data_IF_454803441079
#
_entry.id   IF_454803441079
#
_cell.length_a   1.000
_cell.length_b   1.000
_cell.length_c   1.000
_cell.angle_alpha   90.00
_cell.angle_beta   90.00
_cell.angle_gamma   90.00
#
_symmetry.space_group_name_H-M   'P 1'
#
loop_
_entity.id
_entity.type
_entity.pdbx_description
1 polymer ?
#
# COMPACT_ATOMS: atom_id res chain seq x y z
N UNK A 1 4.72 -15.76 -88.29
CA UNK A 1 4.26 -15.26 -87.14
C UNK A 1 4.19 -16.62 -86.47
N UNK A 2 4.69 -17.37 -85.64
CA UNK A 2 4.71 -18.62 -84.82
C UNK A 2 4.74 -17.93 -83.52
N UNK A 3 3.75 -18.97 -82.64
CA UNK A 3 3.02 -18.94 -81.25
C UNK A 3 2.71 -20.34 -81.10
N UNK A 4 4.05 -20.41 -80.17
CA UNK A 4 4.30 -21.35 -79.34
C UNK A 4 3.74 -21.16 -77.90
N UNK A 5 2.78 -21.92 -77.27
CA UNK A 5 2.62 -21.85 -76.03
C UNK A 5 2.62 -22.99 -75.32
N UNK A 6 3.53 -23.22 -74.87
CA UNK A 6 4.13 -24.28 -73.83
C UNK A 6 3.62 -24.68 -72.31
N UNK A 7 2.95 -25.76 -72.54
CA UNK A 7 2.09 -25.83 -71.09
C UNK A 7 2.77 -26.58 -69.49
N UNK A 8 4.36 -25.73 -69.27
CA UNK A 8 5.05 -25.98 -68.53
C UNK A 8 4.98 -25.28 -67.24
N UNK A 9 3.84 -24.78 -66.46
CA UNK A 9 3.64 -24.05 -65.13
C UNK A 9 2.35 -24.36 -64.58
N UNK A 10 2.23 -25.72 -64.63
CA UNK A 10 1.02 -26.29 -63.66
C UNK A 10 1.60 -27.44 -62.74
N UNK A 11 2.69 -27.48 -62.15
CA UNK A 11 3.74 -28.44 -61.57
C UNK A 11 4.25 -28.27 -60.28
N UNK A 12 3.96 -26.59 -60.35
CA UNK A 12 5.14 -26.32 -59.11
C UNK A 12 4.26 -25.98 -57.74
N UNK A 13 2.61 -25.87 -57.82
CA UNK A 13 1.79 -25.76 -56.67
C UNK A 13 0.94 -26.84 -55.63
N UNK A 14 2.01 -27.73 -55.72
CA UNK A 14 1.09 -28.86 -55.16
C UNK A 14 1.92 -29.20 -53.69
N UNK A 15 2.92 -29.06 -53.65
CA UNK A 15 3.88 -29.75 -52.71
C UNK A 15 4.26 -29.17 -51.12
N UNK A 16 3.16 -28.02 -51.00
CA UNK A 16 3.65 -27.55 -49.67
C UNK A 16 2.41 -27.27 -48.46
N UNK A 17 1.60 -28.46 -48.43
CA UNK A 17 0.79 -28.28 -47.76
C UNK A 17 0.28 -29.17 -46.41
N UNK A 18 1.77 -29.76 -46.54
CA UNK A 18 2.41 -31.18 -45.71
C UNK A 18 3.21 -31.33 -44.24
N UNK A 19 3.80 -29.91 -43.80
CA UNK A 19 4.23 -29.65 -42.35
C UNK A 19 3.67 -28.64 -41.86
N UNK A 20 2.89 -28.41 -41.37
CA UNK A 20 2.17 -27.98 -39.97
C UNK A 20 0.94 -28.45 -38.97
N UNK A 21 2.08 -29.71 -38.65
CA UNK A 21 0.79 -30.58 -37.33
C UNK A 21 1.67 -30.57 -36.35
N UNK A 22 2.69 -29.90 -35.80
CA UNK A 22 3.04 -30.29 -34.51
C UNK A 22 3.77 -28.79 -34.23
N UNK A 23 2.25 -28.13 -33.48
CA UNK A 23 2.60 -27.20 -33.01
C UNK A 23 1.38 -26.97 -31.87
N UNK A 24 0.46 -27.25 -31.25
CA UNK A 24 -0.78 -27.41 -30.62
C UNK A 24 -0.62 -27.60 -29.61
N UNK A 25 0.41 -28.28 -28.99
CA UNK A 25 0.07 -28.79 -27.35
C UNK A 25 1.26 -28.27 -26.60
N UNK A 26 1.25 -26.72 -26.61
CA UNK A 26 2.34 -26.05 -25.76
C UNK A 26 1.26 -24.66 -25.05
N UNK A 27 0.26 -24.68 -24.94
CA UNK A 27 -0.98 -23.95 -24.75
C UNK A 27 -1.71 -24.32 -23.42
N UNK A 28 -1.23 -25.37 -22.43
CA UNK A 28 -1.91 -25.64 -21.70
C UNK A 28 -1.46 -24.99 -20.37
N UNK A 29 -1.97 -24.03 -19.96
CA UNK A 29 -1.95 -23.33 -18.29
C UNK A 29 -1.09 -22.37 -17.84
N UNK A 30 -1.71 -21.07 -19.22
CA UNK A 30 -1.74 -20.26 -18.35
C UNK A 30 -2.88 -20.14 -17.64
N UNK A 31 -3.38 -20.94 -16.14
CA UNK A 31 -4.29 -20.63 -15.12
C UNK A 31 -4.85 -18.92 -15.36
N UNK A 32 -5.16 -18.43 -16.02
CA UNK A 32 -5.52 -16.81 -15.48
C UNK A 32 -5.35 -16.30 -14.01
N UNK A 33 -4.48 -16.00 -13.77
CA UNK A 33 -4.72 -15.48 -12.01
C UNK A 33 -5.96 -14.47 -11.81
N UNK A 34 -6.61 -14.79 -11.23
CA UNK A 34 -8.16 -14.08 -10.94
C UNK A 34 -7.28 -12.64 -10.69
N UNK A 35 -7.16 -11.66 -10.95
CA UNK A 35 -7.35 -10.42 -10.55
C UNK A 35 -7.53 -10.00 -8.82
N UNK A 36 -6.72 -9.68 -8.14
CA UNK A 36 -6.36 -9.38 -6.69
C UNK A 36 -7.72 -8.78 -6.21
N UNK A 37 -9.29 -9.14 -6.62
CA UNK A 37 -10.39 -8.89 -6.23
C UNK A 37 -10.73 -7.54 -6.42
N UNK A 38 -9.98 -6.84 -7.17
CA UNK A 38 -10.17 -5.59 -7.21
C UNK A 38 -11.06 -4.95 -8.68
N UNK A 39 -11.77 -4.33 -8.55
CA UNK A 39 -12.58 -3.81 -9.91
C UNK A 39 -12.04 -3.03 -10.77
N UNK A 40 -11.93 -3.77 -11.88
CA UNK A 40 -11.23 -2.74 -12.54
C UNK A 40 -11.19 -1.12 -12.85
N UNK A 41 -12.73 -1.01 -13.04
CA UNK A 41 -13.14 0.44 -13.14
C UNK A 41 -13.94 1.09 -11.61
N UNK A 42 -14.10 2.01 -11.46
CA UNK A 42 -15.05 2.51 -10.08
C UNK A 42 -14.14 3.23 -9.51
N UNK A 43 -15.14 3.05 -7.87
CA UNK A 43 -14.79 4.02 -6.79
C UNK A 43 -14.44 3.17 -5.18
N UNK A 44 -13.20 2.93 -4.93
CA UNK A 44 -13.38 1.92 -3.66
C UNK A 44 -12.37 2.26 -2.55
N UNK A 45 -13.08 2.65 -1.35
CA UNK A 45 -13.19 2.82 -0.14
C UNK A 45 -12.46 2.24 0.76
N UNK A 46 -11.14 2.42 1.66
CA UNK A 46 -10.56 1.30 2.42
C UNK A 46 -10.12 2.17 3.53
N UNK A 47 -10.86 2.05 4.64
CA UNK A 47 -10.85 2.66 5.28
C UNK A 47 -10.57 1.69 7.12
N UNK A 48 -9.66 1.96 7.98
CA UNK A 48 -9.43 1.23 9.06
C UNK A 48 -10.34 2.79 10.25
N UNK A 49 -10.61 3.38 10.12
CA UNK A 49 -11.21 4.55 11.03
C UNK A 49 -11.94 4.32 11.71
N UNK A 50 -11.42 4.71 13.13
CA UNK A 50 -11.89 4.68 14.47
C UNK A 50 -12.61 6.01 15.50
N UNK A 51 -13.29 5.80 16.22
CA UNK A 51 -13.44 6.65 17.56
C UNK A 51 -12.57 6.41 18.32
N UNK A 52 -11.85 7.93 19.00
CA UNK A 52 -11.16 7.43 20.27
C UNK A 52 -11.77 7.84 21.32
N UNK A 53 -12.10 6.59 22.21
CA UNK A 53 -13.44 7.05 23.45
C UNK A 53 -12.82 8.11 24.36
N UNK A 54 -11.85 8.42 24.65
CA UNK A 54 -11.41 9.23 25.92
C UNK A 54 -11.47 10.92 25.52
N UNK A 55 -11.19 11.16 24.36
CA UNK A 55 -11.15 12.10 23.39
C UNK A 55 -12.29 12.70 22.61
N UNK A 56 -12.91 11.49 21.84
CA UNK A 56 -14.16 11.75 20.45
C UNK A 56 -13.31 12.15 19.39
N UNK A 57 -12.41 12.07 19.33
CA UNK A 57 -11.31 12.44 18.01
C UNK A 57 -11.40 11.02 17.39
N UNK A 58 -11.15 11.43 16.15
CA UNK A 58 -10.96 10.04 15.01
C UNK A 58 -9.75 9.37 14.86
N UNK A 59 -9.41 8.22 15.00
CA UNK A 59 -8.43 7.53 14.66
C UNK A 59 -8.01 6.64 13.41
N UNK A 60 -6.93 6.45 13.01
CA UNK A 60 -6.82 5.63 11.79
C UNK A 60 -6.75 6.41 10.88
N UNK A 61 -6.91 5.84 9.58
CA UNK A 61 -6.89 6.13 8.03
C UNK A 61 -7.92 5.67 7.16
N UNK A 62 -8.18 5.98 5.63
CA UNK A 62 -8.82 5.97 4.69
C UNK A 62 -7.95 6.20 3.43
N UNK A 63 -7.94 5.33 2.51
CA UNK A 63 -7.79 5.59 1.25
C UNK A 63 -8.88 5.45 0.15
N UNK A 64 -9.11 6.40 -0.41
CA UNK A 64 -9.78 6.13 -1.43
C UNK A 64 -9.70 6.37 -2.90
N UNK A 65 -9.12 4.88 -2.96
CA UNK A 65 -9.04 4.55 -5.03
C UNK A 65 -10.26 4.48 -5.96
N UNK A 66 -9.54 5.93 -6.68
CA UNK A 66 -10.74 5.89 -8.23
C UNK A 66 -9.57 4.92 -9.39
N UNK A 67 -10.48 4.12 -9.65
CA UNK A 67 -10.23 4.00 -10.93
C UNK A 67 -10.98 4.17 -12.31
N UNK A 68 -10.17 4.91 -13.62
CA UNK A 68 -10.80 5.12 -14.58
C UNK A 68 -10.17 4.53 -16.04
N UNK A 69 -10.70 4.16 -16.84
CA UNK A 69 -10.15 3.57 -18.10
C UNK A 69 -8.88 4.17 -18.59
N UNK A 70 -8.49 5.47 -18.11
CA UNK A 70 -7.10 6.35 -18.59
C UNK A 70 -6.06 5.89 -17.43
N UNK A 71 -6.72 6.53 -16.28
CA UNK A 71 -5.58 6.27 -15.11
C UNK A 71 -6.15 6.27 -13.77
N UNK A 72 -5.16 5.87 -12.69
CA UNK A 72 -6.08 5.67 -11.11
C UNK A 72 -5.76 6.46 -10.34
N UNK A 73 -6.35 7.11 -9.68
CA UNK A 73 -6.32 8.12 -8.62
C UNK A 73 -6.62 7.51 -7.28
N UNK A 74 -5.41 7.85 -6.54
CA UNK A 74 -5.89 8.11 -4.34
C UNK A 74 -5.92 9.26 -3.62
N UNK A 75 -7.33 9.19 -3.02
CA UNK A 75 -7.19 10.30 -2.04
C UNK A 75 -6.94 9.31 -0.53
N UNK A 76 -5.94 10.32 0.21
CA UNK A 76 -5.32 9.68 1.04
C UNK A 76 -5.61 10.62 2.39
N UNK A 77 -6.51 9.86 3.45
CA UNK A 77 -6.81 11.12 4.53
C UNK A 77 -6.06 10.15 5.80
N UNK A 78 -5.81 10.70 7.24
CA UNK A 78 -5.04 10.24 8.18
C UNK A 78 -5.25 11.35 9.19
N UNK A 79 -5.47 10.71 10.11
CA UNK A 79 -5.68 11.25 11.63
C UNK A 79 -4.44 11.22 12.40
N UNK A 80 -4.07 12.94 12.45
CA UNK A 80 -3.14 13.00 13.91
C UNK A 80 -3.76 14.38 14.85
N UNK A 81 -4.84 13.64 15.32
CA UNK A 81 -5.72 14.30 16.30
C UNK A 81 -7.11 14.47 15.35
N UNK A 82 -7.09 15.88 14.70
CA UNK A 82 -8.22 15.93 13.46
C UNK A 82 -8.16 14.98 12.45
N UNK A 83 -9.18 14.45 11.52
CA UNK A 83 -8.93 14.36 9.84
C UNK A 83 -8.47 15.05 9.38
N UNK A 84 -6.93 14.85 8.97
CA UNK A 84 -6.48 15.79 7.99
C UNK A 84 -7.18 16.07 6.87
N UNK A 85 -6.73 16.92 6.16
CA UNK A 85 -7.64 17.69 4.56
C UNK A 85 -7.08 16.36 3.64
N UNK A 86 -8.02 16.27 2.97
CA UNK A 86 -7.60 14.90 1.96
C UNK A 86 -6.47 15.50 1.20
N UNK A 87 -5.76 14.43 1.30
CA UNK A 87 -4.49 14.98 -0.32
C UNK A 87 -4.60 14.06 -0.88
N UNK A 88 -4.54 14.43 -2.22
CA UNK A 88 -4.29 13.71 -3.54
C UNK A 88 -2.60 13.05 -4.01
N UNK A 89 -2.42 11.97 -4.17
CA UNK A 89 -1.62 10.73 -4.42
C UNK A 89 -0.62 12.02 -5.95
N UNK A 90 0.46 11.86 -5.72
CA UNK A 90 0.98 12.33 -7.11
C UNK A 90 1.41 11.37 -7.29
N UNK A 91 1.93 10.32 -7.26
CA UNK A 91 1.47 8.86 -8.14
C UNK A 91 1.24 7.68 -7.35
N UNK A 92 0.58 6.78 -8.44
CA UNK A 92 -0.37 5.87 -7.97
C UNK A 92 0.24 4.37 -8.78
N UNK A 93 0.40 3.33 -8.32
CA UNK A 93 1.18 2.07 -9.00
C UNK A 93 0.13 0.76 -8.41
N UNK A 94 -0.47 0.10 -9.53
CA UNK A 94 -1.12 -1.14 -8.76
C UNK A 94 -0.79 -1.94 -9.73
N UNK A 95 -0.19 -3.15 -9.38
CA UNK A 95 -0.63 -4.15 -9.76
C UNK A 95 -1.44 -5.36 -9.44
N UNK A 96 -2.45 -5.00 -10.25
CA UNK A 96 -3.43 -6.38 -10.55
C UNK A 96 -3.77 -7.81 -10.07
N UNK A 97 -2.71 -8.53 -10.82
CA UNK A 97 -2.18 -9.94 -10.62
C UNK A 97 -1.64 -9.94 -9.27
N UNK A 98 -1.02 -9.45 -8.46
CA UNK A 98 -0.42 -9.39 -7.30
C UNK A 98 -1.15 -8.74 -6.48
N UNK A 99 -2.24 -7.78 -6.49
CA UNK A 99 -2.61 -7.10 -5.19
C UNK A 99 -1.70 -5.39 -4.88
N UNK A 100 0.18 -6.03 -5.37
CA UNK A 100 0.53 -4.72 -4.64
C UNK A 100 -0.05 -3.57 -5.37
N UNK A 101 0.70 -2.32 -4.24
CA UNK A 101 -0.07 -1.26 -4.69
C UNK A 101 1.06 -0.42 -4.06
N UNK A 102 0.97 0.75 -4.25
CA UNK A 102 1.85 1.75 -3.73
C UNK A 102 1.58 3.25 -4.45
N UNK A 103 1.68 4.47 -3.20
CA UNK A 103 1.13 5.75 -3.77
C UNK A 103 2.24 6.87 -3.10
N UNK A 104 2.94 7.85 -3.69
CA UNK A 104 2.90 8.91 -2.98
C UNK A 104 2.12 10.58 -2.98
N UNK A 105 2.24 10.27 -1.48
CA UNK A 105 1.86 11.40 -1.28
C UNK A 105 2.85 12.97 -0.77
N UNK A 106 2.46 14.31 -1.10
CA UNK A 106 3.14 15.15 -0.80
C UNK A 106 2.22 16.06 1.14
N UNK A 107 3.08 15.36 2.21
CA UNK A 107 2.73 15.86 3.19
C UNK A 107 2.53 17.77 3.34
N UNK A 108 2.37 17.61 4.41
CA UNK A 108 2.07 19.41 4.75
C UNK A 108 3.58 20.13 5.21
N UNK A 109 4.35 19.93 5.07
CA UNK A 109 5.87 20.10 5.42
C UNK A 109 6.31 20.38 3.58
N UNK A 110 5.85 20.04 2.71
CA UNK A 110 6.01 19.35 1.47
C UNK A 110 7.53 18.28 1.28
N UNK A 111 7.32 17.07 2.12
CA UNK A 111 7.94 16.01 2.04
C UNK A 111 7.11 14.71 1.58
N UNK A 112 7.92 14.26 0.74
CA UNK A 112 7.11 13.05 -0.10
C UNK A 112 7.62 12.06 1.03
N UNK A 113 6.02 11.30 0.43
CA UNK A 113 6.25 9.87 1.60
C UNK A 113 5.45 9.26 0.50
N UNK A 114 6.00 7.66 -0.16
CA UNK A 114 5.57 6.84 -0.35
C UNK A 114 5.24 5.50 0.53
N UNK A 115 3.78 5.40 0.61
CA UNK A 115 3.11 3.80 0.92
C UNK A 115 3.53 2.75 0.40
N UNK A 116 3.67 1.95 1.11
CA UNK A 116 3.44 0.51 0.32
C UNK A 116 2.19 -0.16 0.72
N UNK A 117 1.81 -1.13 -0.01
CA UNK A 117 0.38 -1.99 0.22
C UNK A 117 0.32 -2.78 -0.43
N UNK A 118 -0.82 -3.70 -0.05
CA UNK A 118 -0.90 -4.86 -0.27
C UNK A 118 -2.50 -5.49 -0.75
N UNK A 119 -3.62 -5.28 -1.45
CA UNK A 119 -4.77 -5.65 -1.59
C UNK A 119 -4.92 -7.45 -1.02
N UNK A 120 -5.92 -7.60 -0.48
CA UNK A 120 -6.36 -8.81 -0.05
C UNK A 120 -6.69 -9.33 -1.49
N UNK A 121 -6.88 -11.30 -2.08
CA UNK A 121 -7.04 -11.51 -2.95
C UNK A 121 -8.60 -11.09 -3.55
N UNK A 122 -9.50 -11.00 -2.16
CA UNK A 122 -10.84 -10.88 -2.50
C UNK A 122 -11.02 -9.12 -2.49
N UNK A 123 -10.19 -8.41 -2.74
CA UNK A 123 -10.60 -6.92 -2.80
C UNK A 123 -11.25 -5.92 -1.38
N UNK A 124 -11.30 -7.06 -0.51
CA UNK A 124 -11.93 -6.66 0.87
C UNK A 124 -10.80 -5.80 1.70
N UNK A 125 -9.65 -5.90 1.68
CA UNK A 125 -8.66 -5.67 2.81
C UNK A 125 -7.76 -4.67 1.81
N UNK A 126 -7.22 -3.96 2.52
CA UNK A 126 -5.81 -3.33 1.93
C UNK A 126 -4.96 -3.06 3.30
N UNK A 127 -3.80 -3.74 3.01
CA UNK A 127 -2.78 -4.04 4.22
C UNK A 127 -1.44 -2.76 4.01
N UNK A 128 -1.16 -1.58 4.56
CA UNK A 128 -0.37 -0.66 4.18
C UNK A 128 0.84 -1.02 5.31
N UNK A 129 2.15 -1.27 4.46
CA UNK A 129 3.31 -1.65 5.41
C UNK A 129 3.68 -0.25 6.81
N UNK A 130 4.50 -0.94 7.26
CA UNK A 130 4.52 -0.29 8.23
C UNK A 130 3.06 -0.34 9.97
N UNK A 131 3.59 0.23 10.86
CA UNK A 131 2.83 0.06 12.29
C UNK A 131 2.05 1.51 13.14
N UNK A 132 0.68 1.37 13.39
CA UNK A 132 0.35 2.53 14.11
C UNK A 132 0.93 2.73 15.55
N UNK A 133 2.15 1.40 15.75
CA UNK A 133 2.60 1.71 17.10
C UNK A 133 4.15 1.71 17.19
N UNK A 134 4.58 2.44 17.86
CA UNK A 134 6.06 2.85 17.73
C UNK A 134 6.74 1.53 18.53
N UNK A 135 7.76 0.79 18.24
CA UNK A 135 9.01 -0.10 19.47
C UNK A 135 8.74 -1.01 18.97
N UNK A 136 8.63 -2.13 19.90
CA UNK A 136 7.99 -3.54 20.13
C UNK A 136 6.71 -3.97 19.64
N UNK A 137 6.49 -3.25 19.72
CA UNK A 137 4.52 -3.01 19.38
C UNK A 137 4.14 -2.77 18.12
N UNK A 138 4.10 -4.03 17.13
CA UNK A 138 3.65 -4.36 15.73
C UNK A 138 1.90 -4.36 15.74
N UNK A 139 1.35 -3.25 15.26
CA UNK A 139 -0.07 -3.40 15.34
C UNK A 139 -0.06 -2.63 13.78
N UNK A 140 -0.66 -3.67 12.43
CA UNK A 140 -0.60 -3.51 11.21
C UNK A 140 -1.28 -2.75 11.02
N UNK A 141 -1.15 -1.73 10.04
CA UNK A 141 -2.24 -0.79 8.64
C UNK A 141 -3.03 -1.51 8.31
N UNK A 142 -3.92 -1.96 8.67
CA UNK A 142 -5.23 -3.31 8.11
C UNK A 142 -6.48 -2.30 7.82
N UNK A 143 -6.77 -1.98 6.35
CA UNK A 143 -7.59 -1.12 6.06
C UNK A 143 -8.53 -2.15 5.51
N UNK A 144 -10.13 -1.90 5.84
CA UNK A 144 -11.04 -2.84 5.37
C UNK A 144 -11.98 -2.24 4.16
N UNK A 145 -12.23 -2.95 3.02
CA UNK A 145 -13.23 -2.05 2.44
C UNK A 145 -14.59 -2.16 2.70
N UNK A 146 -14.73 -0.44 2.54
CA UNK A 146 -16.34 0.04 3.50
C UNK A 146 -17.45 -0.31 2.09
N UNK A 147 -18.23 -0.74 2.74
CA UNK A 147 -19.48 -0.57 1.42
C UNK A 147 -20.61 -0.55 2.30
N UNK A 148 -20.77 -0.40 3.56
CA UNK A 148 -21.94 1.01 4.50
C UNK A 148 -21.01 1.91 5.13
N UNK A 149 -21.43 3.28 4.51
CA UNK A 149 -20.78 4.46 5.11
C UNK A 149 -21.83 5.14 5.95
N UNK A 150 -22.93 4.85 6.23
CA UNK A 150 -23.51 5.11 7.22
C UNK A 150 -23.43 4.08 8.75
N UNK A 151 -22.71 3.55 8.62
CA UNK A 151 -22.31 2.59 10.29
C UNK A 151 -21.57 3.69 11.18
N UNK A 152 -21.73 3.53 11.89
CA UNK A 152 -20.95 3.95 13.06
C UNK A 152 -19.61 3.58 12.80
N UNK A 153 -18.54 4.45 13.07
CA UNK A 153 -17.25 4.02 13.84
C UNK A 153 -16.73 3.25 15.21
N UNK A 154 -16.17 2.50 14.95
CA UNK A 154 -15.71 1.45 15.92
C UNK A 154 -14.57 1.99 16.77
N UNK A 155 -14.66 1.78 18.30
CA UNK A 155 -13.72 2.09 18.93
C UNK A 155 -12.24 1.80 18.99
N UNK A 156 -11.46 2.76 18.44
CA UNK A 156 -10.12 2.36 18.52
C UNK A 156 -9.21 1.22 19.34
N UNK A 157 -8.55 0.58 18.66
CA UNK A 157 -7.65 -0.36 19.62
C UNK A 157 -6.51 0.37 20.01
N UNK A 158 -6.26 0.51 21.43
CA UNK A 158 -5.39 0.83 22.16
C UNK A 158 -3.76 0.16 21.49
N UNK A 159 -2.56 0.87 21.34
CA UNK A 159 -1.39 0.41 21.63
C UNK A 159 -1.13 -0.26 22.86
N UNK A 160 -0.65 -1.64 22.59
CA UNK A 160 -0.68 -2.40 23.86
C UNK A 160 0.94 -1.39 24.08
N UNK A 161 0.95 -1.84 26.14
CA UNK A 161 2.40 -1.17 26.73
C UNK A 161 2.88 -1.78 26.51
N UNK A 162 3.94 -0.73 26.45
CA UNK A 162 6.00 -1.20 25.94
C UNK A 162 6.02 -1.34 27.42
N UNK A 163 6.57 -2.52 27.86
CA UNK A 163 7.30 -2.86 28.85
C UNK A 163 8.18 -1.77 29.50
N UNK A 164 8.17 -1.50 30.78
CA UNK A 164 9.03 -0.21 31.23
C UNK A 164 10.35 -1.13 30.92
N UNK A 165 11.17 -0.30 30.20
CA UNK A 165 12.41 -0.46 30.46
C UNK A 165 13.09 -0.61 31.82
N UNK A 166 13.87 -1.61 31.99
CA UNK A 166 14.38 -1.42 33.44
C UNK A 166 15.06 -0.08 34.10
N UNK A 167 14.48 0.65 35.06
CA UNK A 167 15.15 1.43 35.93
C UNK A 167 16.65 1.51 35.65
N UNK A 168 17.16 2.77 34.85
CA UNK A 168 18.40 3.34 35.31
C UNK A 168 18.90 3.10 36.74
N UNK A 169 20.16 2.71 36.72
CA UNK A 169 20.80 2.55 38.50
C UNK A 169 21.00 4.13 38.68
N UNK A 170 20.38 4.56 39.71
CA UNK A 170 20.79 6.32 39.88
C UNK A 170 21.86 6.37 39.98
N UNK A 171 22.18 7.60 39.37
CA UNK A 171 23.90 8.10 39.40
C UNK A 171 24.11 8.27 41.06
N UNK A 172 25.88 8.34 41.02
CA UNK A 172 25.78 7.93 42.35
C UNK A 172 25.77 9.46 42.84
N UNK A 173 25.71 10.55 43.77
CA UNK A 173 25.86 11.38 44.47
C UNK A 173 26.89 12.27 44.00
N UNK A 174 26.84 13.37 43.16
CA UNK A 174 28.04 14.58 43.30
C UNK A 174 28.45 14.90 44.39
N UNK A 175 29.95 14.35 44.71
CA UNK A 175 30.68 15.20 45.82
C UNK A 175 30.40 17.10 46.11
N UNK A 176 29.71 17.66 46.91
CA UNK A 176 29.40 19.19 47.23
C UNK A 176 30.78 19.81 46.96
N UNK A 177 30.89 21.06 46.81
CA UNK A 177 31.90 22.36 47.18
C UNK A 177 32.27 22.26 48.77
N UNK A 178 33.43 22.08 48.66
CA UNK A 178 34.60 22.07 49.70
C UNK A 178 33.90 23.71 50.07
N UNK A 179 33.58 23.82 51.14
CA UNK A 179 33.15 25.45 51.79
C UNK A 179 34.70 26.24 52.01
N UNK A 180 35.48 27.31 51.36
CA UNK A 180 36.19 28.00 51.91
C UNK A 180 36.30 28.22 53.26
N UNK A 181 37.81 28.28 54.00
CA UNK A 181 38.06 28.85 55.39
C UNK A 181 38.71 30.11 55.05
N UNK A 182 38.40 30.92 55.22
CA UNK A 182 39.00 32.82 55.59
C UNK A 182 39.68 32.26 56.28
N UNK A 183 41.74 32.68 56.17
CA UNK A 183 42.10 33.21 57.08
C UNK A 183 41.97 34.94 57.27
N UNK A 184 42.05 35.10 58.81
CA UNK A 184 41.97 36.90 59.59
C UNK A 184 43.42 36.93 59.16
N UNK A 185 43.91 38.58 58.48
CA UNK A 185 45.13 38.82 58.45
C UNK A 185 45.18 39.59 59.54
N UNK A 186 46.41 39.57 60.20
CA UNK A 186 46.91 40.07 61.62
C UNK A 186 48.64 41.12 60.61
#
# INVERSE_FOLDING_TARGET
>A
MSQLKSPRMTVVLAALLLASATGAWAATSAKGKKPAGLERYGVAVYSDLCLQKDRGEIGGQRVTLHRFAEADSVVYEFTAGALSMPIVASDVNINDATGAFDFTIEGPDSEERTFNGTFSKDGKTLTLAGDYCGGNARMPMKLSRISDFGRPLKACTPCPATPAAPAEPAAPPTPGPASGNETPVS
#
